data_IF_625954484095
#
_entry.id   IF_625954484095
#
_cell.length_a   1.000
_cell.length_b   1.000
_cell.length_c   1.000
_cell.angle_alpha   90.00
_cell.angle_beta   90.00
_cell.angle_gamma   90.00
#
_symmetry.space_group_name_H-M   'P 1'
#
loop_
_entity.id
_entity.type
_entity.pdbx_description
1 polymer ?
#
# COMPACT_ATOMS: atom_id res chain seq x y z
N UNK A 1 9.03 3.85 3.46
CA UNK A 1 7.10 4.57 3.35
C UNK A 1 6.17 3.93 3.54
N UNK A 2 5.58 2.71 3.51
CA UNK A 2 4.72 2.22 4.13
C UNK A 2 4.72 1.81 5.45
N UNK A 3 6.14 0.82 5.26
CA UNK A 3 6.61 0.70 6.96
C UNK A 3 6.49 1.71 8.06
N UNK A 4 7.44 3.07 7.70
CA UNK A 4 7.61 3.84 8.56
C UNK A 4 5.99 4.51 8.48
N UNK A 5 5.35 4.29 7.69
CA UNK A 5 3.87 5.37 7.28
C UNK A 5 4.44 6.82 7.22
N UNK A 6 5.53 6.95 6.25
CA UNK A 6 5.98 8.46 5.32
C UNK A 6 5.43 8.38 3.74
N UNK A 7 4.34 9.54 3.54
CA UNK A 7 3.87 9.66 2.30
C UNK A 7 3.08 8.54 2.08
N UNK A 8 2.08 8.11 3.49
CA UNK A 8 1.61 6.54 2.80
C UNK A 8 0.69 6.55 2.07
N UNK A 9 -0.74 7.63 1.42
CA UNK A 9 -1.51 7.08 0.76
C UNK A 9 -0.68 7.45 -0.52
N UNK A 10 0.21 8.01 -0.83
CA UNK A 10 0.44 8.12 -2.54
C UNK A 10 1.68 6.83 -2.15
N UNK A 11 2.33 6.44 -1.31
CA UNK A 11 2.88 5.40 -1.56
C UNK A 11 1.86 4.35 -2.02
N UNK A 12 1.22 3.92 -1.31
CA UNK A 12 -0.05 2.69 -1.84
C UNK A 12 -0.50 3.23 -2.78
N UNK A 13 -1.02 4.14 -3.18
CA UNK A 13 -1.40 4.12 -4.77
C UNK A 13 -0.42 4.28 -5.88
N UNK A 14 1.36 4.59 -5.82
CA UNK A 14 1.99 3.82 -6.13
C UNK A 14 2.69 2.36 -6.70
N UNK A 15 2.41 1.68 -5.36
CA UNK A 15 2.45 0.97 -4.82
C UNK A 15 1.24 -0.31 -5.81
N UNK A 16 -0.09 -0.40 -5.89
CA UNK A 16 -1.29 -0.67 -6.50
C UNK A 16 -0.86 -0.45 -8.06
N UNK A 17 -0.42 0.48 -9.12
CA UNK A 17 0.28 0.49 -10.25
C UNK A 17 1.03 -0.40 -9.92
N UNK A 18 2.26 -0.49 -9.40
CA UNK A 18 3.28 -1.71 -9.70
C UNK A 18 2.71 -2.81 -9.49
N UNK A 19 2.11 -2.97 -8.71
CA UNK A 19 1.38 -4.76 -8.76
C UNK A 19 0.32 -4.80 -9.69
N UNK A 20 -0.11 -3.85 -10.47
CA UNK A 20 -1.01 -4.18 -10.94
C UNK A 20 -0.50 -4.70 -13.00
N UNK A 21 0.87 -3.38 -12.73
CA UNK A 21 2.12 -3.31 -13.60
C UNK A 21 2.90 -5.08 -13.31
N UNK A 22 2.86 -5.84 -12.27
CA UNK A 22 3.38 -7.11 -11.77
C UNK A 22 2.70 -7.99 -12.43
N UNK A 23 1.17 -7.89 -12.65
CA UNK A 23 0.43 -8.85 -13.06
C UNK A 23 0.05 -9.01 -14.79
N UNK A 24 0.20 -7.83 -15.06
CA UNK A 24 0.49 -7.90 -16.67
C UNK A 24 1.75 -8.19 -17.20
N UNK A 25 2.82 -8.00 -16.20
CA UNK A 25 4.14 -8.31 -17.24
C UNK A 25 4.19 -10.02 -17.37
N UNK A 26 3.79 -10.24 -16.06
CA UNK A 26 4.46 -11.96 -16.05
C UNK A 26 2.94 -12.93 -15.94
N UNK A 27 2.59 -12.99 -17.54
CA UNK A 27 1.81 -14.21 -17.98
C UNK A 27 2.08 -15.34 -17.51
N UNK A 28 3.17 -15.72 -16.75
CA UNK A 28 2.96 -16.96 -16.03
C UNK A 28 2.40 -17.22 -14.66
N UNK A 29 2.16 -16.09 -14.16
CA UNK A 29 0.81 -16.31 -12.98
C UNK A 29 -0.29 -16.67 -13.41
N UNK A 30 -0.49 -17.05 -14.61
CA UNK A 30 -2.06 -17.73 -14.48
C UNK A 30 -1.69 -19.24 -15.30
N UNK A 31 -1.03 -19.56 -14.87
CA UNK A 31 -0.25 -20.66 -15.22
C UNK A 31 -0.30 -21.74 -14.11
N UNK A 32 -1.11 -22.79 -14.48
CA UNK A 32 -1.12 -23.74 -13.50
C UNK A 32 0.29 -24.38 -12.35
N UNK A 33 1.64 -24.08 -12.56
CA UNK A 33 2.71 -24.09 -12.14
C UNK A 33 2.75 -23.29 -11.14
N UNK A 34 2.00 -22.04 -11.10
CA UNK A 34 2.23 -20.67 -10.19
C UNK A 34 0.86 -20.48 -9.59
N UNK A 35 0.11 -21.63 -8.67
CA UNK A 35 -0.98 -21.19 -8.68
C UNK A 35 -1.06 -19.92 -6.86
N UNK A 36 0.15 -19.63 -6.94
CA UNK A 36 0.05 -18.57 -5.15
C UNK A 36 0.21 -16.94 -6.45
N UNK A 37 1.02 -17.25 -7.19
CA UNK A 37 1.29 -15.67 -8.07
C UNK A 37 -0.02 -14.90 -8.17
N UNK A 38 -1.75 -14.61 -8.57
CA UNK A 38 -2.26 -13.96 -8.63
C UNK A 38 -2.97 -13.90 -7.47
N UNK A 39 -3.07 -14.96 -6.58
CA UNK A 39 -4.09 -14.55 -5.24
C UNK A 39 -3.18 -13.65 -4.37
N UNK A 40 -2.04 -13.77 -4.58
CA UNK A 40 -1.21 -12.98 -3.53
C UNK A 40 -1.35 -11.54 -4.20
N UNK A 41 -1.22 -11.20 -5.48
CA UNK A 41 -1.28 -9.87 -6.05
C UNK A 41 -2.64 -9.24 -6.03
N UNK A 42 -3.54 -10.07 -5.79
CA UNK A 42 -5.18 -9.53 -5.17
C UNK A 42 -4.89 -9.40 -3.74
N UNK A 43 -4.76 -10.06 -2.90
CA UNK A 43 -4.63 -9.52 -1.71
C UNK A 43 -3.84 -8.70 -1.40
N UNK A 44 -2.80 -8.31 -2.05
CA UNK A 44 -1.51 -7.30 -1.92
C UNK A 44 -2.67 -6.20 -2.37
N UNK A 45 -2.90 -6.40 -3.93
CA UNK A 45 -3.94 -5.27 -4.44
C UNK A 45 -5.13 -4.93 -3.19
N UNK A 46 -5.68 -5.70 -2.85
CA UNK A 46 -7.12 -5.15 -1.74
C UNK A 46 -6.98 -4.48 -0.74
N UNK A 47 -4.98 -5.11 -0.07
CA UNK A 47 -4.83 -4.23 1.22
C UNK A 47 -4.37 -2.53 0.63
N UNK A 48 -3.42 -2.76 -0.68
CA UNK A 48 -3.29 -1.12 -1.01
C UNK A 48 -4.35 -0.29 -1.12
N UNK A 49 -5.79 -0.74 -1.98
CA UNK A 49 -6.64 -0.07 -1.61
C UNK A 49 -7.54 0.78 -0.48
N UNK A 50 -7.24 -0.13 0.64
CA UNK A 50 -7.90 -0.12 1.98
C UNK A 50 -7.01 1.06 2.32
N UNK A 51 -5.43 0.86 2.22
CA UNK A 51 -4.78 2.33 2.81
C UNK A 51 -4.72 3.48 1.57
N UNK A 52 -5.33 3.05 0.37
CA UNK A 52 -5.43 4.31 -0.16
C UNK A 52 -6.73 5.09 -0.16
N UNK A 53 -7.73 5.06 0.70
CA UNK A 53 -9.20 4.66 0.73
C UNK A 53 -9.15 5.04 2.09
N UNK A 54 -8.67 4.32 3.05
CA UNK A 54 -9.04 5.23 5.15
C UNK A 54 -7.52 5.67 4.98
N UNK A 55 -6.47 5.63 4.61
CA UNK A 55 -4.89 6.21 5.08
C UNK A 55 -4.20 4.56 5.88
N UNK A 56 -3.40 5.11 6.50
CA UNK A 56 -2.52 4.47 7.22
C UNK A 56 -2.74 4.06 8.54
N UNK A 57 -3.87 4.74 8.96
CA UNK A 57 -3.92 4.65 10.43
C UNK A 57 -3.56 5.47 11.60
N UNK A 58 -3.85 5.58 12.50
CA UNK A 58 -3.04 5.95 14.21
C UNK A 58 -1.50 6.02 14.78
N UNK A 59 -0.86 4.71 13.67
CA UNK A 59 0.39 3.88 14.24
C UNK A 59 1.27 4.73 13.17
N UNK A 60 1.08 5.25 11.88
CA UNK A 60 2.05 5.69 11.20
C UNK A 60 2.75 7.05 11.70
N UNK A 61 3.91 7.09 11.62
CA UNK A 61 4.72 8.38 11.48
C UNK A 61 3.78 9.68 11.07
N UNK A 62 3.18 9.63 10.05
CA UNK A 62 2.56 10.77 8.96
C UNK A 62 2.06 11.19 10.24
N UNK A 63 1.13 10.14 11.07
CA UNK A 63 -0.03 10.66 12.14
C UNK A 63 0.80 11.50 13.64
N UNK A 64 1.71 10.68 13.55
CA UNK A 64 2.79 11.10 15.11
C UNK A 64 3.14 12.81 14.50
N UNK A 65 3.61 13.13 13.40
CA UNK A 65 4.14 14.22 13.09
C UNK A 65 2.62 15.11 12.96
N UNK A 66 1.92 14.82 12.61
CA UNK A 66 0.66 15.88 12.29
C UNK A 66 0.35 16.33 13.70
N UNK A 67 0.11 15.44 14.71
CA UNK A 67 -0.18 15.52 15.90
C UNK A 67 1.11 16.23 17.17
N UNK A 68 2.26 16.01 17.00
CA UNK A 68 3.28 16.92 17.20
C UNK A 68 3.40 18.44 16.65
N UNK A 69 2.82 18.53 15.38
CA UNK A 69 2.42 20.12 14.97
C UNK A 69 1.78 20.75 15.57
N UNK A 70 0.27 19.93 15.62
CA UNK A 70 -0.90 20.95 16.25
C UNK A 70 -0.31 21.14 17.89
N UNK A 71 0.14 20.28 18.54
CA UNK A 71 0.93 20.91 19.98
C UNK A 71 1.58 21.65 19.86
N UNK A 72 2.23 22.42 19.21
CA UNK A 72 3.32 22.90 18.86
C UNK A 72 2.62 24.48 18.55
N UNK A 73 1.64 24.83 18.15
CA UNK A 73 0.25 25.67 17.71
C UNK A 73 -0.44 25.95 18.64
N UNK A 74 -0.53 25.26 19.06
CA UNK A 74 -1.68 25.37 20.95
C UNK A 74 -0.90 26.31 22.37
#
# INVERSE_FOLDING_TARGET
>A
LLTLGIISRPAAFGLFFVNVMAVISYPQLFQFDCPAGIKDHFCWGLMLLVLVAYGPGRISLDYLLERMRAKSVA
#
